data_IF_311967351756
#
_entry.id   IF_311967351756
#
_cell.length_a   1.000
_cell.length_b   1.000
_cell.length_c   1.000
_cell.angle_alpha   90.00
_cell.angle_beta   90.00
_cell.angle_gamma   90.00
#
_symmetry.space_group_name_H-M   'P 1'
#
loop_
_entity.id
_entity.type
_entity.pdbx_description
1 polymer ?
2 branched ?
3 non-polymer ?
4 water ?
#
# COMPACT_ATOMS: atom_id res chain seq x y z
N UNK A 2 10.61 22.16 1.72
CA UNK A 2 10.21 23.07 2.80
C UNK A 2 8.74 22.89 3.14
N UNK A 3 8.32 23.48 4.26
CA UNK A 3 6.92 23.47 4.70
C UNK A 3 6.24 24.77 4.27
N UNK A 4 5.26 24.65 3.38
CA UNK A 4 4.55 25.80 2.86
C UNK A 4 3.48 26.29 3.83
N UNK A 5 3.08 27.55 3.68
CA UNK A 5 2.11 28.18 4.57
C UNK A 5 0.92 28.81 3.83
N UNK A 6 0.82 28.62 2.52
CA UNK A 6 -0.28 29.24 1.76
C UNK A 6 -1.64 28.61 2.00
N UNK A 7 -1.63 27.33 2.40
CA UNK A 7 -2.86 26.59 2.64
C UNK A 7 -2.73 25.80 3.94
N UNK A 8 -3.64 26.02 4.87
CA UNK A 8 -3.53 25.30 6.14
C UNK A 8 -3.62 23.79 5.88
N UNK A 9 -2.83 23.03 6.62
CA UNK A 9 -2.90 21.57 6.52
C UNK A 9 -3.64 20.99 7.72
N UNK A 10 -4.88 20.57 7.47
CA UNK A 10 -5.72 19.98 8.51
C UNK A 10 -5.94 18.50 8.19
N UNK A 11 -5.35 17.65 8.98
CA UNK A 11 -5.47 16.22 8.76
C UNK A 11 -6.82 15.65 9.14
N UNK A 12 -7.54 14.97 8.24
CA UNK A 12 -8.81 14.39 8.63
C UNK A 12 -8.64 13.41 9.79
N UNK A 13 -9.59 13.36 10.73
CA UNK A 13 -9.51 12.41 11.82
C UNK A 13 -9.94 11.03 11.34
N UNK A 14 -9.20 10.00 11.75
CA UNK A 14 -9.65 8.64 11.44
C UNK A 14 -9.30 7.79 12.64
N UNK A 15 -10.27 7.62 13.55
CA UNK A 15 -10.04 6.90 14.80
C UNK A 15 -9.70 5.45 14.53
N UNK A 16 -8.78 4.90 15.33
CA UNK A 16 -8.49 3.47 15.27
C UNK A 16 -8.62 2.92 16.70
N UNK A 17 -8.55 1.60 16.86
CA UNK A 17 -8.63 1.00 18.18
C UNK A 17 -7.43 0.11 18.44
N UNK A 18 -6.86 0.18 19.64
CA UNK A 18 -5.79 -0.75 20.01
C UNK A 18 -6.34 -1.72 21.04
N UNK A 19 -6.12 -3.01 20.85
CA UNK A 19 -6.82 -4.03 21.65
C UNK A 19 -5.85 -4.95 22.36
N UNK A 20 -6.24 -5.39 23.57
CA UNK A 20 -5.48 -6.42 24.29
C UNK A 20 -6.44 -7.51 24.74
N UNK A 21 -5.89 -8.69 24.98
CA UNK A 21 -6.69 -9.82 25.42
C UNK A 21 -7.49 -9.50 26.68
N UNK A 22 -6.79 -8.96 27.66
CA UNK A 22 -7.42 -8.74 28.98
C UNK A 22 -8.29 -7.48 29.07
N UNK A 23 -7.92 -6.43 28.34
CA UNK A 23 -8.57 -5.13 28.47
C UNK A 23 -9.50 -4.73 27.34
N UNK A 24 -9.52 -5.53 26.28
CA UNK A 24 -10.39 -5.24 25.16
C UNK A 24 -9.83 -4.10 24.35
N UNK A 25 -10.73 -3.37 23.69
CA UNK A 25 -10.31 -2.39 22.69
C UNK A 25 -10.55 -0.97 23.18
N UNK A 26 -9.62 -0.09 22.88
CA UNK A 26 -9.71 1.31 23.28
C UNK A 26 -9.42 2.21 22.08
N UNK A 27 -10.12 3.33 21.95
CA UNK A 27 -9.90 4.22 20.80
C UNK A 27 -8.61 5.03 20.88
N UNK A 28 -7.99 5.27 19.73
CA UNK A 28 -6.88 6.22 19.56
C UNK A 28 -7.33 7.31 18.61
N UNK A 29 -6.93 8.54 18.89
CA UNK A 29 -7.34 9.65 18.05
C UNK A 29 -6.37 9.86 16.90
N UNK A 30 -6.24 8.85 16.06
CA UNK A 30 -5.39 8.95 14.88
C UNK A 30 -6.01 9.80 13.79
N UNK A 31 -5.15 10.18 12.83
CA UNK A 31 -5.54 11.03 11.72
C UNK A 31 -4.97 10.44 10.43
N UNK A 32 -5.32 11.01 9.29
CA UNK A 32 -4.63 10.62 8.04
C UNK A 32 -4.01 11.84 7.36
N UNK A 33 -2.96 11.60 6.59
CA UNK A 33 -2.26 12.66 5.87
C UNK A 33 -1.98 12.27 4.42
N UNK A 34 -2.25 13.22 3.53
CA UNK A 34 -1.97 13.01 2.10
C UNK A 34 -0.48 12.90 1.78
N UNK A 35 -0.15 11.92 0.95
CA UNK A 35 1.24 11.74 0.52
C UNK A 35 1.78 12.92 -0.29
N UNK A 36 3.06 13.21 -0.07
CA UNK A 36 3.70 14.40 -0.64
C UNK A 36 3.65 14.48 -2.17
N UNK A 37 3.59 13.35 -2.86
CA UNK A 37 3.59 13.39 -4.33
C UNK A 37 2.36 14.07 -4.92
N UNK A 38 1.26 14.09 -4.16
CA UNK A 38 0.03 14.64 -4.66
C UNK A 38 -0.09 16.15 -4.43
N UNK A 39 0.82 16.73 -3.63
CA UNK A 39 0.65 18.12 -3.19
C UNK A 39 1.17 19.15 -4.18
N UNK A 40 0.65 20.35 -4.06
CA UNK A 40 1.25 21.56 -4.64
C UNK A 40 2.67 21.77 -4.13
N UNK A 41 3.61 22.04 -5.02
CA UNK A 41 4.96 22.37 -4.60
C UNK A 41 5.32 23.70 -5.25
N UNK A 42 5.66 24.69 -4.44
CA UNK A 42 5.83 26.05 -4.98
C UNK A 42 7.01 26.73 -4.30
N UNK A 43 7.46 27.87 -4.87
CA UNK A 43 8.54 28.63 -4.26
C UNK A 43 8.25 28.99 -2.79
N UNK A 44 9.24 28.85 -1.93
CA UNK A 44 9.10 29.21 -0.52
C UNK A 44 8.70 30.66 -0.33
N UNK A 45 9.04 31.49 -1.30
CA UNK A 45 8.78 32.91 -1.10
C UNK A 45 7.51 33.39 -1.79
N UNK A 46 6.68 32.48 -2.30
CA UNK A 46 5.47 32.91 -2.96
C UNK A 46 4.56 31.81 -3.46
N UNK A 47 4.04 32.01 -4.68
CA UNK A 47 3.03 31.11 -5.24
C UNK A 47 3.48 30.39 -6.51
N UNK A 48 4.67 30.70 -7.01
CA UNK A 48 5.15 30.14 -8.28
C UNK A 48 5.45 28.65 -8.22
N UNK A 49 4.91 27.87 -9.14
CA UNK A 49 5.10 26.42 -9.03
C UNK A 49 6.56 26.00 -9.21
N UNK A 50 6.99 25.00 -8.44
CA UNK A 50 8.24 24.32 -8.71
C UNK A 50 8.03 23.16 -9.68
N UNK A 51 6.78 22.69 -9.76
CA UNK A 51 6.43 21.52 -10.56
C UNK A 51 5.04 21.81 -11.12
N UNK A 52 4.87 21.67 -12.42
CA UNK A 52 3.55 21.82 -13.04
C UNK A 52 3.40 20.71 -14.06
N UNK A 53 2.26 20.04 -14.02
CA UNK A 53 2.00 18.98 -14.99
C UNK A 53 2.94 17.82 -14.72
N UNK A 54 3.92 17.65 -15.60
CA UNK A 54 4.88 16.57 -15.45
C UNK A 54 6.33 17.07 -15.57
N UNK A 55 6.55 18.37 -15.33
CA UNK A 55 7.91 18.90 -15.41
C UNK A 55 8.22 19.85 -14.27
N UNK A 56 9.49 19.89 -13.90
CA UNK A 56 10.00 20.79 -12.88
C UNK A 56 10.41 22.10 -13.53
N UNK A 57 10.40 23.17 -12.73
CA UNK A 57 10.93 24.46 -13.16
C UNK A 57 12.45 24.43 -12.98
N UNK A 58 13.21 24.39 -14.08
CA UNK A 58 14.65 24.22 -13.92
C UNK A 58 15.32 25.48 -13.40
N UNK A 59 14.57 26.57 -13.33
CA UNK A 59 15.05 27.80 -12.70
C UNK A 59 15.09 27.65 -11.19
N UNK A 60 13.98 27.16 -10.62
CA UNK A 60 13.89 26.96 -9.18
C UNK A 60 14.59 25.68 -8.77
N UNK A 61 14.68 24.75 -9.72
CA UNK A 61 15.14 23.39 -9.46
C UNK A 61 16.19 22.90 -10.46
N UNK A 62 17.34 23.56 -10.50
CA UNK A 62 18.46 23.12 -11.33
C UNK A 62 19.18 21.86 -10.84
N UNK A 63 19.01 21.53 -9.57
CA UNK A 63 19.55 20.29 -9.02
C UNK A 63 18.70 19.95 -7.81
N UNK A 64 18.85 18.75 -7.27
CA UNK A 64 17.98 18.31 -6.19
C UNK A 64 18.06 19.09 -4.89
N UNK A 65 19.26 19.52 -4.51
CA UNK A 65 19.46 20.26 -3.27
C UNK A 65 18.92 21.69 -3.41
N UNK A 66 19.27 22.37 -4.51
CA UNK A 66 18.72 23.70 -4.75
C UNK A 66 17.18 23.67 -4.76
N UNK A 67 16.62 22.70 -5.47
CA UNK A 67 15.16 22.57 -5.53
C UNK A 67 14.53 22.43 -4.13
N UNK A 68 15.08 21.55 -3.30
CA UNK A 68 14.49 21.32 -1.99
C UNK A 68 14.62 22.55 -1.09
N UNK A 69 15.66 23.35 -1.32
CA UNK A 69 15.84 24.57 -0.55
C UNK A 69 14.84 25.65 -0.99
N UNK A 70 14.50 25.64 -2.29
CA UNK A 70 13.66 26.67 -2.90
C UNK A 70 12.17 26.38 -2.84
N UNK A 71 11.79 25.16 -2.51
CA UNK A 71 10.46 24.66 -2.85
C UNK A 71 9.78 24.10 -1.60
N UNK A 72 8.51 24.47 -1.43
CA UNK A 72 7.71 24.05 -0.30
C UNK A 72 6.52 23.19 -0.72
N UNK A 73 6.26 22.14 0.05
CA UNK A 73 4.98 21.43 -0.01
C UNK A 73 3.92 22.18 0.79
N UNK A 74 2.69 22.20 0.30
CA UNK A 74 1.65 22.95 0.99
C UNK A 74 0.43 22.12 1.36
N UNK A 75 -0.51 22.74 2.09
CA UNK A 75 -1.67 22.02 2.60
C UNK A 75 -2.64 21.62 1.50
N UNK A 76 -3.55 20.70 1.83
CA UNK A 76 -4.43 20.08 0.84
C UNK A 76 -5.90 20.28 1.20
N UNK A 77 -6.72 20.54 0.20
CA UNK A 77 -8.18 20.47 0.36
C UNK A 77 -8.57 19.01 0.13
N UNK A 78 -8.66 18.26 1.22
CA UNK A 78 -8.80 16.80 1.13
C UNK A 78 -9.98 16.37 0.27
N UNK A 79 -11.16 16.92 0.57
CA UNK A 79 -12.36 16.57 -0.20
C UNK A 79 -12.41 17.24 -1.56
N UNK A 80 -12.14 18.54 -1.60
CA UNK A 80 -12.35 19.32 -2.81
C UNK A 80 -11.40 19.00 -3.94
N UNK A 81 -10.14 18.77 -3.59
CA UNK A 81 -9.13 18.49 -4.59
C UNK A 81 -8.92 17.00 -4.79
N UNK A 82 -9.02 16.22 -3.71
CA UNK A 82 -8.59 14.82 -3.78
C UNK A 82 -9.68 13.77 -3.59
N UNK A 83 -10.90 14.19 -3.25
CA UNK A 83 -11.99 13.25 -3.06
C UNK A 83 -11.81 12.38 -1.81
N UNK A 84 -11.11 12.90 -0.82
CA UNK A 84 -10.86 12.17 0.45
C UNK A 84 -11.73 12.74 1.54
N UNK A 85 -12.57 11.89 2.13
CA UNK A 85 -13.34 12.33 3.29
C UNK A 85 -13.32 11.29 4.40
N UNK A 86 -13.60 11.74 5.62
CA UNK A 86 -13.72 10.80 6.72
C UNK A 86 -14.88 11.18 7.59
N UNK A 87 -15.61 10.18 8.07
CA UNK A 87 -16.63 10.42 9.10
C UNK A 87 -16.06 10.55 10.49
N UNK A 88 -14.76 10.27 10.63
CA UNK A 88 -14.13 10.14 11.92
C UNK A 88 -13.78 8.68 12.19
N UNK A 89 -14.50 7.72 11.60
CA UNK A 89 -14.09 6.32 11.72
C UNK A 89 -14.07 5.58 10.39
N UNK A 90 -14.61 6.19 9.35
CA UNK A 90 -14.63 5.58 8.03
C UNK A 90 -14.06 6.53 7.02
N UNK A 91 -13.08 6.03 6.26
CA UNK A 91 -12.36 6.80 5.26
C UNK A 91 -12.87 6.46 3.86
N UNK A 92 -13.37 7.46 3.14
CA UNK A 92 -13.77 7.28 1.74
C UNK A 92 -12.72 7.88 0.79
N UNK A 93 -12.18 7.07 -0.11
CA UNK A 93 -11.25 7.57 -1.11
C UNK A 93 -11.94 7.44 -2.45
N UNK A 94 -12.20 8.58 -3.10
CA UNK A 94 -12.82 8.58 -4.42
C UNK A 94 -11.74 8.56 -5.50
N UNK A 95 -12.04 7.97 -6.66
CA UNK A 95 -11.04 7.73 -7.71
C UNK A 95 -10.61 9.02 -8.42
N UNK A 96 -11.51 9.61 -9.24
CA UNK A 96 -11.22 10.85 -9.96
C UNK A 96 -11.94 12.05 -9.42
N UNK A 97 -11.18 13.12 -9.20
CA UNK A 97 -11.77 14.35 -8.68
C UNK A 97 -11.22 15.45 -9.56
N UNK A 98 -12.06 16.04 -10.41
CA UNK A 98 -11.54 17.01 -11.36
C UNK A 98 -10.41 16.37 -12.16
N UNK A 99 -9.24 16.99 -12.17
CA UNK A 99 -8.12 16.42 -12.91
C UNK A 99 -7.21 15.57 -12.03
N UNK A 100 -7.62 15.37 -10.77
CA UNK A 100 -6.81 14.53 -9.89
C UNK A 100 -7.18 13.08 -10.03
N UNK A 101 -6.17 12.20 -10.09
CA UNK A 101 -6.46 10.76 -10.12
C UNK A 101 -5.88 10.04 -8.91
N UNK A 102 -6.75 9.41 -8.15
CA UNK A 102 -6.34 8.60 -7.01
C UNK A 102 -5.77 9.38 -5.82
N UNK A 103 -5.37 8.65 -4.77
CA UNK A 103 -4.77 9.26 -3.59
C UNK A 103 -4.07 8.19 -2.79
N UNK A 104 -3.18 8.65 -1.90
CA UNK A 104 -2.61 7.79 -0.87
C UNK A 104 -2.44 8.64 0.36
N UNK A 105 -2.86 8.08 1.50
CA UNK A 105 -2.71 8.75 2.79
C UNK A 105 -2.03 7.81 3.78
N UNK A 106 -1.49 8.36 4.87
CA UNK A 106 -0.87 7.55 5.92
C UNK A 106 -1.58 7.81 7.25
N UNK A 107 -1.63 6.78 8.08
CA UNK A 107 -2.21 6.94 9.41
C UNK A 107 -1.24 7.67 10.35
N UNK A 108 -1.73 8.71 11.01
CA UNK A 108 -0.87 9.51 11.89
C UNK A 108 -1.22 9.32 13.36
N UNK A 109 -0.20 9.29 14.21
CA UNK A 109 -0.40 9.33 15.66
C UNK A 109 -0.83 10.73 16.13
N UNK A 110 -0.21 11.76 15.54
CA UNK A 110 -0.55 13.15 15.82
C UNK A 110 -0.12 13.92 14.57
N UNK A 111 -0.17 15.25 14.61
CA UNK A 111 0.02 16.01 13.38
C UNK A 111 1.41 16.02 12.79
N UNK A 112 2.40 15.51 13.54
CA UNK A 112 3.75 15.46 12.97
C UNK A 112 4.42 14.10 13.05
N UNK A 113 3.68 13.03 13.35
CA UNK A 113 4.28 11.70 13.36
C UNK A 113 3.33 10.67 12.80
N UNK A 114 3.81 9.82 11.89
CA UNK A 114 3.03 8.66 11.49
C UNK A 114 2.87 7.72 12.69
N UNK A 115 1.72 7.05 12.75
CA UNK A 115 1.52 5.95 13.69
C UNK A 115 2.46 4.78 13.36
N UNK A 116 3.28 4.36 14.30
CA UNK A 116 4.23 3.29 14.02
C UNK A 116 3.65 2.00 14.59
N UNK A 117 3.24 1.11 13.69
CA UNK A 117 2.60 -0.16 14.06
C UNK A 117 3.66 -1.26 14.18
N UNK A 118 3.68 -1.94 15.33
CA UNK A 118 4.55 -3.08 15.53
C UNK A 118 3.71 -4.33 15.68
N UNK A 119 3.65 -5.14 14.62
CA UNK A 119 2.58 -6.11 14.48
C UNK A 119 3.07 -7.55 14.57
N UNK A 120 4.32 -7.75 14.96
CA UNK A 120 4.73 -9.14 15.22
C UNK A 120 3.96 -9.73 16.41
N UNK A 121 3.41 -10.94 16.25
CA UNK A 121 2.58 -11.57 17.27
C UNK A 121 1.39 -10.69 17.58
N UNK A 122 0.89 -10.00 16.54
CA UNK A 122 -0.28 -9.14 16.70
C UNK A 122 -1.16 -9.36 15.48
N UNK A 123 -2.32 -8.72 15.49
CA UNK A 123 -3.20 -8.76 14.29
C UNK A 123 -3.66 -7.37 13.93
N UNK A 124 -4.04 -7.20 12.66
CA UNK A 124 -4.58 -5.95 12.13
C UNK A 124 -5.92 -6.26 11.47
N UNK A 125 -6.96 -5.47 11.78
CA UNK A 125 -8.32 -5.76 11.33
C UNK A 125 -8.95 -4.48 10.79
N UNK A 126 -9.73 -4.60 9.74
CA UNK A 126 -10.45 -3.44 9.22
C UNK A 126 -11.68 -3.91 8.48
N UNK A 127 -12.63 -2.99 8.25
CA UNK A 127 -13.74 -3.26 7.34
C UNK A 127 -13.51 -2.54 6.02
N UNK A 128 -14.05 -3.14 4.96
CA UNK A 128 -13.93 -2.55 3.62
C UNK A 128 -15.26 -2.65 2.87
N UNK A 129 -15.57 -1.63 2.11
CA UNK A 129 -16.70 -1.66 1.18
C UNK A 129 -16.14 -1.43 -0.22
N UNK A 130 -16.19 -2.47 -1.06
CA UNK A 130 -15.68 -2.42 -2.42
C UNK A 130 -16.85 -2.43 -3.41
N UNK A 131 -18.04 -2.17 -2.92
CA UNK A 131 -19.22 -2.30 -3.81
C UNK A 131 -19.09 -1.42 -5.05
N UNK A 132 -18.42 -0.28 -4.90
CA UNK A 132 -18.18 0.64 -6.02
C UNK A 132 -16.71 0.71 -6.49
N UNK A 133 -16.02 -0.43 -6.44
CA UNK A 133 -14.60 -0.49 -6.76
C UNK A 133 -14.38 -1.61 -7.78
N UNK A 134 -14.50 -1.29 -9.06
CA UNK A 134 -14.55 -2.32 -10.09
C UNK A 134 -13.23 -2.78 -10.69
N UNK A 135 -13.31 -3.68 -11.67
CA UNK A 135 -12.14 -4.12 -12.43
C UNK A 135 -11.22 -2.96 -12.77
N UNK A 136 -9.92 -3.20 -12.70
CA UNK A 136 -8.94 -2.18 -13.08
C UNK A 136 -8.50 -1.25 -11.96
N UNK A 137 -9.22 -1.26 -10.83
CA UNK A 137 -8.91 -0.34 -9.72
C UNK A 137 -8.29 -1.13 -8.56
N UNK A 138 -7.60 -0.44 -7.66
CA UNK A 138 -7.05 -1.13 -6.48
C UNK A 138 -7.27 -0.22 -5.27
N UNK A 139 -8.02 -0.72 -4.29
CA UNK A 139 -8.16 -0.03 -3.02
C UNK A 139 -7.20 -0.78 -2.12
N UNK A 140 -6.09 -0.15 -1.75
CA UNK A 140 -5.00 -0.82 -1.07
C UNK A 140 -4.87 -0.32 0.38
N UNK A 141 -4.55 -1.25 1.28
CA UNK A 141 -4.28 -0.90 2.68
C UNK A 141 -3.04 -1.72 3.00
N UNK A 142 -1.96 -1.05 3.38
CA UNK A 142 -0.68 -1.74 3.46
C UNK A 142 0.32 -1.08 4.38
N UNK A 143 1.40 -1.81 4.67
CA UNK A 143 2.43 -1.26 5.56
C UNK A 143 3.74 -1.04 4.80
N UNK A 144 4.38 0.11 5.05
CA UNK A 144 5.73 0.39 4.51
C UNK A 144 6.68 0.74 5.65
N UNK A 145 7.96 0.41 5.50
CA UNK A 145 8.98 0.68 6.55
C UNK A 145 9.51 2.09 6.39
N UNK A 146 8.58 3.05 6.46
CA UNK A 146 8.90 4.47 6.48
C UNK A 146 9.34 4.90 7.87
N UNK A 147 10.03 6.03 7.92
CA UNK A 147 10.34 6.64 9.22
C UNK A 147 9.15 7.42 9.76
N UNK A 148 8.99 7.41 11.09
CA UNK A 148 7.77 8.03 11.64
C UNK A 148 7.71 9.53 11.38
N UNK A 149 8.85 10.16 11.17
CA UNK A 149 8.89 11.60 10.92
C UNK A 149 9.07 11.89 9.44
N UNK A 150 8.82 10.88 8.62
CA UNK A 150 8.97 11.04 7.19
C UNK A 150 10.37 11.33 6.70
N UNK A 151 11.39 11.13 7.55
CA UNK A 151 12.78 11.36 7.16
C UNK A 151 13.41 12.65 7.66
N UNK A 152 12.68 13.43 8.46
CA UNK A 152 13.17 14.74 8.84
C UNK A 152 14.49 14.64 9.61
N UNK A 153 14.59 13.66 10.49
CA UNK A 153 15.79 13.58 11.32
C UNK A 153 17.02 13.17 10.53
N UNK A 154 16.82 12.36 9.50
CA UNK A 154 17.92 11.84 8.68
C UNK A 154 18.40 12.78 7.59
N UNK A 155 17.51 13.65 7.11
CA UNK A 155 17.74 14.44 5.91
C UNK A 155 17.48 15.92 6.15
N UNK A 156 18.53 16.70 6.30
CA UNK A 156 18.38 18.12 6.63
C UNK A 156 17.57 18.89 5.58
N UNK A 157 17.50 18.36 4.36
CA UNK A 157 16.85 19.08 3.27
C UNK A 157 15.35 18.94 3.38
N UNK A 158 14.89 18.02 4.24
CA UNK A 158 13.45 17.80 4.42
C UNK A 158 12.97 18.48 5.69
N UNK A 159 12.37 19.65 5.53
CA UNK A 159 11.80 20.39 6.65
C UNK A 159 10.30 20.23 6.76
N UNK A 160 9.70 19.42 5.87
CA UNK A 160 8.26 19.24 5.82
C UNK A 160 7.82 18.04 6.67
N UNK A 161 8.45 16.90 6.47
CA UNK A 161 8.22 15.75 7.34
C UNK A 161 6.84 15.11 7.23
N UNK A 162 6.48 14.35 8.25
CA UNK A 162 5.22 13.57 8.22
C UNK A 162 3.98 14.43 8.09
N UNK A 163 4.03 15.68 8.57
CA UNK A 163 2.86 16.54 8.46
C UNK A 163 2.44 16.75 7.02
N UNK A 164 3.39 16.66 6.09
CA UNK A 164 3.10 16.82 4.67
C UNK A 164 3.27 15.50 3.90
N UNK A 165 3.34 14.37 4.61
CA UNK A 165 3.31 13.09 3.89
C UNK A 165 4.59 12.72 3.17
N UNK A 166 5.74 13.16 3.69
CA UNK A 166 7.03 12.85 3.04
C UNK A 166 7.57 11.49 3.43
N UNK A 167 8.55 11.03 2.66
CA UNK A 167 9.33 9.87 3.09
C UNK A 167 8.84 8.53 2.58
N UNK A 168 7.98 8.55 1.56
CA UNK A 168 7.47 7.28 1.06
C UNK A 168 8.61 6.36 0.58
N UNK A 169 8.37 5.07 0.71
CA UNK A 169 9.19 4.02 0.10
C UNK A 169 8.32 2.78 0.01
N UNK A 170 8.68 1.88 -0.92
CA UNK A 170 7.99 0.59 -0.97
C UNK A 170 8.86 -0.43 -1.70
N UNK A 171 8.35 -1.63 -1.91
CA UNK A 171 9.21 -2.72 -2.37
C UNK A 171 9.44 -2.64 -3.87
N UNK A 172 8.83 -1.64 -4.52
CA UNK A 172 9.03 -1.44 -5.96
C UNK A 172 10.10 -0.39 -6.21
N UNK A 173 10.70 0.16 -5.15
CA UNK A 173 11.78 1.14 -5.31
C UNK A 173 11.38 2.24 -6.29
N UNK A 174 10.21 2.82 -6.11
CA UNK A 174 9.67 3.73 -7.14
C UNK A 174 10.53 4.96 -7.39
N UNK A 175 10.67 5.31 -8.67
CA UNK A 175 11.49 6.43 -9.08
C UNK A 175 10.61 7.61 -9.49
N UNK A 176 9.31 7.51 -9.26
CA UNK A 176 8.40 8.59 -9.56
C UNK A 176 8.13 9.49 -8.35
N UNK A 177 8.80 9.21 -7.25
CA UNK A 177 8.62 9.98 -6.02
C UNK A 177 9.48 11.25 -6.13
N UNK A 178 8.84 12.39 -5.89
CA UNK A 178 9.39 13.71 -6.22
C UNK A 178 10.45 14.19 -5.23
N UNK A 179 10.29 13.83 -3.95
CA UNK A 179 11.27 14.14 -2.92
C UNK A 179 11.75 12.87 -2.23
N UNK A 180 13.07 12.67 -2.23
CA UNK A 180 13.67 11.49 -1.60
C UNK A 180 14.93 11.97 -0.88
N UNK A 181 15.07 11.60 0.39
CA UNK A 181 16.27 11.91 1.14
C UNK A 181 16.45 13.42 1.22
N UNK A 182 15.34 14.16 1.24
CA UNK A 182 15.41 15.61 1.38
C UNK A 182 15.90 16.35 0.16
N UNK A 183 15.90 15.67 -0.99
CA UNK A 183 16.32 16.29 -2.26
C UNK A 183 15.25 16.03 -3.33
N UNK A 184 14.97 17.00 -4.19
CA UNK A 184 14.06 16.71 -5.28
C UNK A 184 14.72 15.74 -6.24
N UNK A 185 13.94 14.77 -6.68
CA UNK A 185 14.42 13.74 -7.58
C UNK A 185 14.39 14.19 -9.06
N UNK A 186 15.16 15.25 -9.36
CA UNK A 186 15.08 15.89 -10.67
C UNK A 186 16.08 15.42 -11.70
N UNK A 187 17.02 14.57 -11.29
CA UNK A 187 18.07 14.12 -12.19
C UNK A 187 17.50 13.25 -13.29
N UNK A 188 17.80 13.58 -14.53
CA UNK A 188 17.29 12.84 -15.66
C UNK A 188 15.80 12.71 -15.65
N UNK A 189 15.11 13.79 -15.29
CA UNK A 189 13.67 13.71 -15.17
C UNK A 189 13.00 13.36 -16.47
N UNK A 190 12.16 12.33 -16.44
CA UNK A 190 11.58 11.76 -17.65
C UNK A 190 10.08 11.70 -17.47
N UNK A 191 9.34 12.29 -18.39
CA UNK A 191 7.88 12.28 -18.33
C UNK A 191 7.31 10.89 -18.59
N UNK A 192 6.33 10.48 -17.78
CA UNK A 192 5.69 9.17 -17.93
C UNK A 192 4.17 9.26 -18.10
N UNK A 193 3.63 10.43 -17.85
CA UNK A 193 2.21 10.66 -18.05
C UNK A 193 1.99 12.15 -17.90
N UNK A 194 0.74 12.58 -18.00
CA UNK A 194 0.45 14.02 -18.02
C UNK A 194 0.80 14.68 -16.71
N UNK A 195 0.81 13.89 -15.63
CA UNK A 195 1.03 14.43 -14.30
C UNK A 195 2.21 13.81 -13.59
N UNK A 196 2.92 12.91 -14.27
CA UNK A 196 3.94 12.11 -13.61
C UNK A 196 5.25 11.99 -14.39
N UNK A 197 6.32 11.70 -13.66
CA UNK A 197 7.59 11.38 -14.27
C UNK A 197 8.46 10.57 -13.34
N UNK A 198 9.68 10.28 -13.78
CA UNK A 198 10.67 9.63 -12.93
C UNK A 198 11.98 10.38 -12.98
N UNK A 199 12.70 10.26 -11.87
CA UNK A 199 14.04 10.82 -11.78
C UNK A 199 15.05 9.71 -11.62
N UNK A 200 16.28 10.07 -11.32
CA UNK A 200 17.38 9.11 -11.33
C UNK A 200 17.45 8.25 -10.07
N UNK A 201 16.71 8.63 -9.03
CA UNK A 201 16.74 7.85 -7.79
C UNK A 201 15.40 7.17 -7.56
N UNK A 202 15.42 6.04 -6.84
CA UNK A 202 14.19 5.47 -6.33
C UNK A 202 14.23 5.39 -4.82
N UNK A 203 13.13 4.94 -4.22
CA UNK A 203 13.08 4.86 -2.76
C UNK A 203 12.47 3.51 -2.28
N UNK A 204 13.34 2.73 -1.64
CA UNK A 204 13.11 1.31 -1.38
C UNK A 204 12.86 1.06 0.12
N UNK A 205 11.91 0.17 0.41
CA UNK A 205 11.86 -0.46 1.74
C UNK A 205 10.90 -1.65 1.74
N UNK A 206 11.01 -2.46 2.78
CA UNK A 206 10.14 -3.62 2.93
C UNK A 206 8.69 -3.15 3.04
N UNK A 207 7.79 -4.02 2.62
CA UNK A 207 6.39 -3.64 2.47
C UNK A 207 5.52 -4.86 2.78
N UNK A 208 4.46 -4.68 3.57
CA UNK A 208 3.50 -5.77 3.77
C UNK A 208 2.15 -5.32 3.22
N UNK A 209 1.75 -5.92 2.10
CA UNK A 209 0.47 -5.59 1.50
C UNK A 209 -0.66 -6.38 2.16
N UNK A 210 -1.25 -5.76 3.18
CA UNK A 210 -2.33 -6.43 3.91
C UNK A 210 -3.50 -6.62 2.95
N UNK A 211 -3.71 -5.66 2.04
CA UNK A 211 -4.93 -5.71 1.23
C UNK A 211 -4.72 -4.95 -0.08
N UNK A 212 -4.74 -5.67 -1.19
CA UNK A 212 -4.88 -5.00 -2.49
C UNK A 212 -6.05 -5.68 -3.15
N UNK A 213 -7.06 -4.92 -3.53
CA UNK A 213 -8.27 -5.60 -4.05
C UNK A 213 -9.24 -4.66 -4.76
N UNK A 214 -10.14 -5.29 -5.52
CA UNK A 214 -11.35 -4.61 -5.97
C UNK A 214 -12.47 -5.65 -5.88
N UNK A 215 -13.68 -5.33 -6.35
CA UNK A 215 -14.77 -6.28 -6.13
C UNK A 215 -14.66 -7.58 -6.94
N UNK A 216 -13.68 -7.66 -7.82
CA UNK A 216 -13.38 -8.91 -8.52
C UNK A 216 -12.34 -9.84 -7.85
N UNK A 217 -11.36 -9.29 -7.14
CA UNK A 217 -10.24 -10.11 -6.72
C UNK A 217 -9.47 -9.39 -5.64
N UNK A 218 -8.73 -10.15 -4.83
CA UNK A 218 -8.01 -9.59 -3.69
C UNK A 218 -6.73 -10.39 -3.49
N UNK A 219 -5.69 -9.72 -3.01
CA UNK A 219 -4.45 -10.40 -2.68
C UNK A 219 -3.84 -9.80 -1.42
N UNK A 220 -3.17 -10.65 -0.63
CA UNK A 220 -2.29 -10.18 0.43
C UNK A 220 -0.87 -10.74 0.22
N UNK A 221 0.13 -9.88 0.41
CA UNK A 221 1.46 -10.10 -0.12
C UNK A 221 2.56 -9.44 0.72
N UNK A 222 3.36 -10.20 1.47
CA UNK A 222 4.61 -9.66 1.99
C UNK A 222 5.68 -9.44 0.90
N UNK A 223 6.46 -8.36 1.03
CA UNK A 223 7.58 -8.06 0.14
C UNK A 223 8.82 -7.64 0.98
N UNK A 224 9.72 -8.56 1.34
CA UNK A 224 10.92 -8.17 2.07
C UNK A 224 11.96 -7.47 1.17
N UNK A 225 12.77 -6.62 1.76
CA UNK A 225 13.97 -6.09 1.08
C UNK A 225 15.19 -6.41 1.93
N UNK A 226 16.37 -6.48 1.32
CA UNK A 226 17.57 -6.77 2.11
C UNK A 226 18.00 -5.64 3.00
N UNK A 227 17.47 -4.44 2.75
CA UNK A 227 17.81 -3.28 3.56
C UNK A 227 16.90 -3.09 4.74
N UNK A 228 17.21 -2.10 5.56
CA UNK A 228 16.47 -1.92 6.79
C UNK A 228 16.05 -0.48 6.71
N UNK A 229 14.76 -0.27 6.44
CA UNK A 229 14.23 1.08 6.45
C UNK A 229 14.33 1.73 5.08
N UNK A 230 13.92 2.99 5.04
CA UNK A 230 13.82 3.70 3.77
C UNK A 230 15.21 3.95 3.17
N UNK A 231 15.43 3.49 1.95
CA UNK A 231 16.75 3.58 1.35
C UNK A 231 16.63 4.13 -0.06
N UNK A 232 17.39 5.18 -0.35
CA UNK A 232 17.43 5.70 -1.71
C UNK A 232 18.33 4.78 -2.55
N UNK A 233 17.88 4.47 -3.76
CA UNK A 233 18.62 3.61 -4.68
C UNK A 233 18.96 4.34 -5.97
N UNK A 234 20.04 3.91 -6.62
CA UNK A 234 20.30 4.31 -7.99
C UNK A 234 20.74 3.06 -8.74
N UNK A 235 20.59 3.11 -10.06
CA UNK A 235 21.11 2.05 -10.90
C UNK A 235 20.49 0.70 -10.59
N UNK A 236 21.31 -0.34 -10.61
CA UNK A 236 20.66 -1.64 -10.53
C UNK A 236 20.14 -2.01 -9.13
N UNK A 237 20.49 -1.23 -8.10
CA UNK A 237 19.87 -1.45 -6.78
C UNK A 237 18.38 -1.20 -6.84
N UNK A 238 17.97 -0.32 -7.76
CA UNK A 238 16.54 -0.02 -7.88
C UNK A 238 15.82 -1.08 -8.65
N UNK A 239 16.55 -1.96 -9.33
CA UNK A 239 15.91 -2.83 -10.29
C UNK A 239 14.96 -3.79 -9.58
N UNK A 240 13.79 -3.95 -10.16
CA UNK A 240 12.79 -4.87 -9.66
C UNK A 240 13.40 -6.24 -9.38
N UNK A 241 13.19 -6.77 -8.18
CA UNK A 241 13.51 -8.16 -7.80
C UNK A 241 15.00 -8.46 -7.70
N UNK A 242 15.79 -8.01 -8.67
CA UNK A 242 17.21 -8.31 -8.64
C UNK A 242 17.97 -7.33 -7.75
N UNK A 243 17.37 -6.16 -7.49
CA UNK A 243 18.02 -5.16 -6.65
C UNK A 243 17.74 -5.37 -5.18
N UNK A 244 17.52 -4.29 -4.45
CA UNK A 244 17.35 -4.39 -3.00
C UNK A 244 16.08 -5.13 -2.57
N UNK A 245 15.05 -5.08 -3.40
CA UNK A 245 13.71 -5.47 -2.95
C UNK A 245 13.06 -6.59 -3.76
N UNK A 246 12.24 -7.38 -3.06
CA UNK A 246 11.38 -8.35 -3.72
C UNK A 246 10.11 -7.67 -4.22
N UNK A 247 10.13 -7.26 -5.48
CA UNK A 247 9.01 -6.56 -6.09
C UNK A 247 7.78 -7.43 -6.29
N UNK A 248 7.97 -8.72 -6.59
CA UNK A 248 6.84 -9.60 -6.82
C UNK A 248 6.12 -9.96 -5.52
N UNK A 249 6.89 -10.18 -4.45
CA UNK A 249 6.31 -10.60 -3.17
C UNK A 249 5.96 -12.08 -3.16
N UNK A 250 5.38 -12.54 -2.04
CA UNK A 250 4.80 -13.88 -1.99
C UNK A 250 3.32 -13.65 -1.70
N UNK A 251 2.52 -13.83 -2.73
CA UNK A 251 1.11 -13.44 -2.71
C UNK A 251 0.13 -14.59 -2.47
N UNK A 252 -0.97 -14.25 -1.79
CA UNK A 252 -2.11 -15.13 -1.65
C UNK A 252 -3.38 -14.42 -2.15
N UNK A 253 -3.79 -14.78 -3.37
CA UNK A 253 -5.03 -14.38 -4.02
C UNK A 253 -5.82 -15.68 -4.18
N UNK A 254 -7.02 -15.75 -3.60
CA UNK A 254 -7.74 -17.03 -3.48
C UNK A 254 -8.01 -17.62 -4.85
N UNK A 255 -8.30 -16.74 -5.79
CA UNK A 255 -8.56 -17.13 -7.19
C UNK A 255 -7.28 -17.67 -7.83
N UNK A 256 -6.19 -16.92 -7.74
CA UNK A 256 -4.93 -17.37 -8.30
C UNK A 256 -4.54 -18.72 -7.68
N UNK A 257 -4.87 -18.88 -6.39
CA UNK A 257 -4.58 -20.12 -5.69
C UNK A 257 -5.56 -21.27 -5.94
N UNK A 258 -6.50 -21.09 -6.86
CA UNK A 258 -7.29 -22.24 -7.32
C UNK A 258 -8.69 -22.36 -6.75
N UNK A 259 -9.17 -21.31 -6.09
CA UNK A 259 -10.56 -21.28 -5.67
C UNK A 259 -11.23 -20.08 -6.31
N UNK A 260 -11.95 -20.34 -7.39
CA UNK A 260 -12.53 -19.29 -8.21
C UNK A 260 -13.87 -18.78 -7.70
N UNK A 261 -14.39 -19.37 -6.62
CA UNK A 261 -15.73 -19.07 -6.10
C UNK A 261 -15.74 -18.59 -4.65
N UNK A 262 -14.57 -18.34 -4.08
CA UNK A 262 -14.46 -17.92 -2.68
C UNK A 262 -14.81 -16.43 -2.49
N UNK A 263 -14.25 -15.57 -3.35
CA UNK A 263 -14.31 -14.13 -3.11
C UNK A 263 -14.72 -13.38 -4.38
N UNK A 264 -15.76 -12.57 -4.28
CA UNK A 264 -16.28 -11.82 -5.43
C UNK A 264 -17.75 -11.51 -5.26
N UNK A 265 -18.40 -10.92 -6.27
CA UNK A 265 -19.79 -10.53 -6.11
C UNK A 265 -20.68 -11.76 -5.89
N UNK A 266 -21.38 -11.80 -4.77
CA UNK A 266 -22.27 -12.90 -4.44
C UNK A 266 -21.59 -14.20 -4.02
N UNK A 267 -20.28 -14.15 -3.75
CA UNK A 267 -19.54 -15.34 -3.36
C UNK A 267 -19.52 -15.49 -1.84
N UNK A 268 -18.72 -16.42 -1.33
CA UNK A 268 -18.63 -16.65 0.11
C UNK A 268 -18.26 -15.37 0.88
N UNK A 269 -17.23 -14.69 0.39
CA UNK A 269 -16.94 -13.30 0.78
C UNK A 269 -17.56 -12.50 -0.36
N UNK A 270 -18.69 -11.86 -0.05
CA UNK A 270 -19.54 -11.19 -1.03
C UNK A 270 -19.10 -9.74 -1.18
N UNK A 271 -18.38 -9.44 -2.25
CA UNK A 271 -17.72 -8.11 -2.37
C UNK A 271 -18.72 -7.04 -2.80
N UNK A 272 -19.98 -7.41 -2.95
CA UNK A 272 -20.98 -6.38 -3.23
C UNK A 272 -21.43 -5.68 -1.94
N UNK A 273 -20.98 -6.18 -0.79
CA UNK A 273 -21.36 -5.62 0.51
C UNK A 273 -20.10 -5.47 1.39
N UNK A 274 -20.17 -4.64 2.44
CA UNK A 274 -19.00 -4.49 3.33
C UNK A 274 -18.65 -5.79 4.04
N UNK A 275 -17.36 -5.96 4.38
CA UNK A 275 -16.98 -7.10 5.22
C UNK A 275 -15.73 -6.76 6.03
N UNK A 276 -15.40 -7.62 6.98
CA UNK A 276 -14.29 -7.39 7.89
C UNK A 276 -13.14 -8.30 7.46
N UNK A 277 -11.93 -7.77 7.51
CA UNK A 277 -10.73 -8.51 7.11
C UNK A 277 -9.73 -8.54 8.28
N UNK A 278 -9.43 -9.73 8.78
CA UNK A 278 -8.47 -9.87 9.89
C UNK A 278 -7.19 -10.45 9.33
N UNK A 279 -6.04 -9.92 9.74
CA UNK A 279 -4.76 -10.46 9.30
C UNK A 279 -3.86 -10.63 10.49
N UNK A 280 -3.36 -11.85 10.70
CA UNK A 280 -2.61 -12.14 11.94
C UNK A 280 -1.19 -12.52 11.59
N UNK A 281 -0.25 -11.99 12.38
CA UNK A 281 1.18 -12.16 12.08
C UNK A 281 1.77 -13.03 13.19
N UNK A 282 1.81 -14.34 12.93
CA UNK A 282 2.19 -15.29 14.00
C UNK A 282 3.71 -15.47 14.00
N UNK A 283 4.29 -15.64 15.18
CA UNK A 283 5.72 -15.96 15.30
C UNK A 283 5.93 -17.39 15.75
N UNK A 284 7.12 -17.93 15.50
CA UNK A 284 7.41 -19.33 15.77
C UNK A 284 7.24 -19.70 17.25
N UNK A 285 7.47 -18.74 18.13
CA UNK A 285 7.31 -18.97 19.57
C UNK A 285 6.21 -18.15 20.25
N UNK A 286 5.30 -17.58 19.45
CA UNK A 286 4.23 -16.76 20.01
C UNK A 286 4.74 -15.63 20.90
N UNK A 287 5.93 -15.13 20.62
CA UNK A 287 6.41 -13.89 21.25
C UNK A 287 6.67 -12.80 20.22
N UNK A 288 6.83 -11.59 20.71
CA UNK A 288 7.19 -10.49 19.83
C UNK A 288 8.66 -10.41 19.43
N UNK A 289 9.48 -11.36 19.87
CA UNK A 289 10.86 -11.49 19.38
C UNK A 289 11.09 -12.68 18.46
N UNK A 290 10.08 -13.53 18.30
CA UNK A 290 10.23 -14.71 17.48
C UNK A 290 10.30 -14.39 16.00
N UNK A 291 10.39 -15.43 15.18
CA UNK A 291 10.53 -15.28 13.75
C UNK A 291 9.11 -15.33 13.17
N UNK A 292 8.74 -14.34 12.36
CA UNK A 292 7.47 -14.45 11.64
C UNK A 292 7.42 -15.79 10.90
N UNK A 293 6.39 -16.56 11.20
CA UNK A 293 6.23 -17.92 10.68
C UNK A 293 4.96 -18.16 9.88
N UNK A 294 3.95 -17.31 10.06
CA UNK A 294 2.72 -17.55 9.33
C UNK A 294 1.95 -16.23 9.29
N UNK A 295 1.34 -15.95 8.14
CA UNK A 295 0.37 -14.85 8.06
C UNK A 295 -1.00 -15.45 7.79
N UNK A 296 -1.90 -15.34 8.77
CA UNK A 296 -3.24 -15.90 8.64
C UNK A 296 -4.24 -14.82 8.25
N UNK A 297 -5.33 -15.25 7.62
CA UNK A 297 -6.39 -14.34 7.21
C UNK A 297 -7.73 -14.91 7.61
N UNK A 298 -8.57 -14.10 8.26
CA UNK A 298 -9.94 -14.52 8.58
C UNK A 298 -10.85 -13.40 8.08
N UNK A 299 -12.02 -13.75 7.53
CA UNK A 299 -13.02 -12.74 7.15
C UNK A 299 -14.24 -12.85 8.06
N UNK A 300 -14.98 -11.76 8.16
CA UNK A 300 -16.25 -11.82 8.86
C UNK A 300 -17.26 -11.01 8.04
N UNK A 301 -18.41 -11.61 7.72
CA UNK A 301 -19.44 -10.87 6.99
C UNK A 301 -20.81 -11.33 7.45
N UNK A 302 -21.71 -10.38 7.70
CA UNK A 302 -23.01 -10.72 8.28
C UNK A 302 -22.88 -11.58 9.53
N UNK A 303 -21.85 -11.31 10.32
CA UNK A 303 -21.65 -12.08 11.56
C UNK A 303 -21.14 -13.50 11.36
N UNK A 304 -20.92 -13.90 10.10
CA UNK A 304 -20.35 -15.24 9.85
C UNK A 304 -18.82 -15.19 9.80
N UNK A 305 -18.18 -16.02 10.61
CA UNK A 305 -16.71 -16.14 10.59
C UNK A 305 -16.29 -17.05 9.45
N UNK A 306 -15.48 -16.54 8.51
CA UNK A 306 -15.16 -17.23 7.29
C UNK A 306 -13.64 -17.41 7.26
N UNK A 307 -13.17 -18.66 7.32
CA UNK A 307 -11.72 -18.92 7.26
C UNK A 307 -11.25 -18.70 5.79
N UNK A 308 -9.97 -18.40 5.63
CA UNK A 308 -9.42 -18.19 4.29
C UNK A 308 -9.55 -19.46 3.46
N UNK A 309 -9.66 -19.26 2.15
CA UNK A 309 -9.76 -20.37 1.21
C UNK A 309 -8.48 -21.18 1.17
N UNK A 310 -8.62 -22.44 0.76
CA UNK A 310 -7.47 -23.35 0.68
C UNK A 310 -6.83 -23.31 -0.71
N UNK A 311 -5.50 -23.42 -0.77
CA UNK A 311 -4.80 -23.54 -2.06
C UNK A 311 -5.21 -24.82 -2.77
N UNK A 312 -5.45 -24.73 -4.07
CA UNK A 312 -5.80 -25.91 -4.85
C UNK A 312 -5.05 -25.87 -6.16
N UNK A 313 -3.76 -26.18 -6.09
CA UNK A 313 -2.81 -26.22 -7.21
C UNK A 313 -1.88 -27.44 -7.07
N UNK A 314 -1.72 -28.24 -8.13
CA UNK A 314 -0.77 -29.35 -8.10
C UNK A 314 0.63 -28.91 -7.69
N UNK A 315 1.21 -29.57 -6.70
CA UNK A 315 2.55 -29.27 -6.25
C UNK A 315 2.54 -28.27 -5.11
N UNK A 316 1.35 -27.84 -4.70
CA UNK A 316 1.23 -26.88 -3.61
C UNK A 316 0.39 -27.50 -2.50
N UNK A 317 0.93 -27.58 -1.29
CA UNK A 317 0.18 -28.19 -0.20
C UNK A 317 -1.10 -27.37 -0.05
N UNK A 318 -2.21 -28.01 0.25
CA UNK A 318 -3.51 -27.33 0.36
C UNK A 318 -3.70 -26.56 1.69
N UNK A 319 -3.04 -25.41 1.80
CA UNK A 319 -3.00 -24.59 3.01
C UNK A 319 -3.75 -23.29 2.73
N UNK A 320 -4.02 -22.52 3.78
CA UNK A 320 -4.80 -21.28 3.67
C UNK A 320 -4.14 -20.09 4.34
N UNK A 321 -2.84 -20.19 4.56
CA UNK A 321 -2.05 -19.10 5.14
C UNK A 321 -0.73 -18.98 4.41
N UNK A 322 -0.07 -17.84 4.58
CA UNK A 322 1.24 -17.69 3.94
C UNK A 322 2.33 -18.17 4.89
N UNK A 323 3.21 -19.08 4.41
CA UNK A 323 4.36 -19.55 5.19
C UNK A 323 5.53 -19.59 4.22
N UNK A 324 6.76 -19.71 4.73
CA UNK A 324 7.90 -19.87 3.81
C UNK A 324 7.74 -21.07 2.87
N UNK A 325 7.22 -22.19 3.38
CA UNK A 325 7.02 -23.34 2.51
C UNK A 325 5.96 -23.12 1.44
N UNK A 326 4.85 -22.49 1.80
CA UNK A 326 3.84 -22.16 0.81
C UNK A 326 4.46 -21.33 -0.31
N UNK A 327 5.30 -20.36 0.06
CA UNK A 327 5.93 -19.46 -0.88
C UNK A 327 6.86 -20.21 -1.83
N UNK A 328 7.67 -21.11 -1.29
CA UNK A 328 8.53 -21.91 -2.17
C UNK A 328 7.70 -22.74 -3.14
N UNK A 329 6.68 -23.39 -2.60
CA UNK A 329 5.84 -24.22 -3.42
C UNK A 329 5.07 -23.48 -4.51
N UNK A 330 4.45 -22.35 -4.19
CA UNK A 330 3.70 -21.66 -5.22
C UNK A 330 4.63 -21.07 -6.27
N UNK A 331 5.82 -20.62 -5.87
CA UNK A 331 6.78 -20.00 -6.79
C UNK A 331 7.23 -21.09 -7.77
N UNK A 332 7.54 -22.27 -7.25
CA UNK A 332 7.93 -23.38 -8.14
C UNK A 332 6.76 -23.73 -9.04
N UNK A 333 5.57 -23.87 -8.48
CA UNK A 333 4.40 -24.23 -9.28
C UNK A 333 3.99 -23.25 -10.36
N UNK A 334 4.27 -21.97 -10.11
CA UNK A 334 3.79 -20.94 -11.01
C UNK A 334 4.92 -20.55 -11.95
N UNK A 335 6.09 -21.15 -11.75
CA UNK A 335 7.28 -20.86 -12.54
C UNK A 335 8.01 -19.58 -12.20
N UNK A 336 7.73 -19.02 -11.02
CA UNK A 336 8.26 -17.70 -10.69
C UNK A 336 9.47 -17.86 -9.80
N UNK A 337 10.44 -16.95 -9.94
CA UNK A 337 11.64 -17.04 -9.13
C UNK A 337 11.29 -16.59 -7.74
N UNK A 338 11.86 -17.26 -6.73
CA UNK A 338 11.50 -16.99 -5.34
C UNK A 338 12.40 -15.87 -4.84
N UNK A 339 12.15 -14.65 -5.36
CA UNK A 339 12.90 -13.47 -4.93
C UNK A 339 12.60 -13.20 -3.47
N UNK A 340 11.37 -13.50 -3.08
CA UNK A 340 10.98 -13.47 -1.68
C UNK A 340 12.00 -14.19 -0.76
N UNK A 341 12.28 -15.47 -1.01
CA UNK A 341 13.28 -16.14 -0.19
C UNK A 341 14.66 -15.50 -0.33
N UNK A 342 15.00 -15.07 -1.54
CA UNK A 342 16.32 -14.46 -1.72
C UNK A 342 16.53 -13.23 -0.85
N UNK A 343 15.46 -12.49 -0.60
CA UNK A 343 15.56 -11.31 0.23
C UNK A 343 15.42 -11.63 1.73
N UNK A 344 15.17 -12.88 2.07
CA UNK A 344 15.17 -13.29 3.46
C UNK A 344 13.82 -13.80 3.96
N UNK A 345 12.86 -13.92 3.05
CA UNK A 345 11.57 -14.53 3.31
C UNK A 345 10.79 -13.92 4.47
N UNK A 346 10.00 -14.76 5.13
CA UNK A 346 9.18 -14.25 6.24
C UNK A 346 10.05 -13.72 7.38
N UNK A 347 11.23 -14.31 7.61
CA UNK A 347 12.04 -13.82 8.71
C UNK A 347 12.41 -12.33 8.50
N UNK A 348 12.84 -12.00 7.28
CA UNK A 348 13.19 -10.62 6.96
C UNK A 348 11.96 -9.71 6.97
N UNK A 349 10.83 -10.22 6.49
CA UNK A 349 9.58 -9.43 6.54
C UNK A 349 9.27 -9.15 8.00
N UNK A 350 9.47 -10.15 8.85
CA UNK A 350 9.15 -10.01 10.26
C UNK A 350 10.06 -9.03 10.99
N UNK A 351 11.32 -8.96 10.59
CA UNK A 351 12.18 -7.98 11.24
C UNK A 351 11.72 -6.56 10.91
N UNK A 352 11.19 -6.36 9.71
CA UNK A 352 10.63 -5.06 9.39
C UNK A 352 9.37 -4.81 10.22
N UNK A 353 8.48 -5.79 10.32
CA UNK A 353 7.29 -5.58 11.14
C UNK A 353 7.68 -5.25 12.59
N UNK A 354 8.69 -5.93 13.10
CA UNK A 354 9.16 -5.68 14.44
C UNK A 354 9.75 -4.30 14.66
N UNK A 355 10.42 -3.77 13.66
CA UNK A 355 10.99 -2.43 13.79
C UNK A 355 9.90 -1.35 13.76
N UNK A 356 8.71 -1.70 13.27
CA UNK A 356 7.64 -0.73 13.17
C UNK A 356 7.42 -0.27 11.73
N UNK A 357 6.16 -0.18 11.33
CA UNK A 357 5.84 0.18 9.95
C UNK A 357 4.72 1.22 9.93
N UNK A 358 4.57 1.90 8.79
CA UNK A 358 3.57 2.96 8.64
C UNK A 358 2.42 2.41 7.78
N UNK A 359 1.19 2.72 8.16
CA UNK A 359 0.01 2.27 7.44
C UNK A 359 -0.33 3.28 6.33
N UNK A 360 -0.44 2.78 5.11
CA UNK A 360 -0.88 3.57 3.95
C UNK A 360 -2.24 3.03 3.47
N UNK A 361 -3.10 3.94 3.02
CA UNK A 361 -4.38 3.58 2.40
C UNK A 361 -4.48 4.34 1.09
N UNK A 362 -4.90 3.67 0.04
CA UNK A 362 -4.79 4.27 -1.30
C UNK A 362 -5.89 3.78 -2.23
N UNK A 363 -6.19 4.62 -3.21
CA UNK A 363 -6.96 4.14 -4.38
C UNK A 363 -6.18 4.53 -5.62
N UNK A 364 -6.00 3.59 -6.55
CA UNK A 364 -5.13 3.85 -7.70
C UNK A 364 -5.50 3.02 -8.91
N UNK A 365 -5.13 3.51 -10.11
CA UNK A 365 -5.04 2.65 -11.28
C UNK A 365 -3.57 2.45 -11.68
N UNK A 366 -3.33 1.56 -12.64
CA UNK A 366 -2.02 0.96 -12.84
C UNK A 366 -1.54 1.20 -14.26
N UNK A 367 -0.64 2.18 -14.42
CA UNK A 367 -0.12 2.49 -15.75
C UNK A 367 0.80 1.41 -16.28
N UNK A 368 1.43 0.64 -15.39
CA UNK A 368 2.40 -0.36 -15.82
C UNK A 368 1.72 -1.61 -16.37
N UNK A 369 0.74 -2.13 -15.63
CA UNK A 369 0.19 -3.46 -15.91
C UNK A 369 -1.33 -3.54 -15.90
N UNK A 370 -2.02 -2.40 -15.88
CA UNK A 370 -3.48 -2.38 -15.97
C UNK A 370 -4.21 -3.18 -14.91
N UNK A 371 -3.51 -3.43 -13.80
CA UNK A 371 -4.04 -4.20 -12.67
C UNK A 371 -4.35 -5.65 -13.09
N UNK A 372 -3.82 -6.07 -14.25
CA UNK A 372 -4.14 -7.42 -14.69
C UNK A 372 -3.55 -8.46 -13.77
N UNK A 373 -2.45 -8.12 -13.09
CA UNK A 373 -1.83 -9.04 -12.13
C UNK A 373 -2.77 -9.29 -10.94
N UNK A 374 -3.69 -8.36 -10.70
CA UNK A 374 -4.62 -8.54 -9.60
C UNK A 374 -5.88 -9.29 -10.01
N UNK A 375 -6.42 -9.00 -11.18
CA UNK A 375 -7.80 -9.38 -11.43
C UNK A 375 -8.02 -10.00 -12.79
N UNK A 376 -6.94 -10.29 -13.50
CA UNK A 376 -7.07 -10.84 -14.85
C UNK A 376 -6.04 -11.94 -15.16
N UNK A 377 -5.70 -12.12 -16.45
CA UNK A 377 -4.61 -13.03 -16.77
C UNK A 377 -3.29 -12.27 -16.82
N UNK A 378 -2.24 -12.84 -16.23
CA UNK A 378 -0.94 -12.20 -16.15
C UNK A 378 0.15 -13.24 -15.92
N UNK A 379 1.33 -13.10 -16.53
CA UNK A 379 1.63 -12.09 -17.56
C UNK A 379 0.81 -12.34 -18.83
N UNK A 380 0.78 -11.35 -19.73
CA UNK A 380 -0.13 -11.35 -20.88
C UNK A 380 0.38 -12.24 -22.00
N UNK A 381 1.59 -12.76 -21.86
CA UNK A 381 2.15 -13.67 -22.86
C UNK A 381 2.20 -15.11 -22.38
N UNK A 382 1.46 -15.45 -21.33
CA UNK A 382 1.49 -16.83 -20.84
C UNK A 382 0.12 -17.43 -21.01
N UNK A 383 0.12 -18.76 -21.13
CA UNK A 383 -1.12 -19.52 -21.25
C UNK A 383 -1.96 -19.38 -20.00
N UNK A 384 -3.14 -18.81 -20.16
CA UNK A 384 -4.05 -18.55 -19.04
C UNK A 384 -4.40 -19.82 -18.29
N UNK A 385 -4.03 -20.98 -18.85
CA UNK A 385 -4.44 -22.23 -18.25
C UNK A 385 -3.31 -22.74 -17.37
N UNK A 386 -2.12 -22.17 -17.51
CA UNK A 386 -0.97 -22.63 -16.76
C UNK A 386 -1.22 -22.22 -15.31
N UNK A 387 -0.71 -23.00 -14.36
CA UNK A 387 -0.88 -22.67 -12.95
C UNK A 387 -0.38 -21.25 -12.68
N UNK A 388 -1.25 -20.43 -12.10
CA UNK A 388 -0.82 -19.10 -11.67
C UNK A 388 -1.18 -17.95 -12.60
N UNK A 389 -1.46 -18.23 -13.87
CA UNK A 389 -1.69 -17.13 -14.79
C UNK A 389 -2.98 -16.33 -14.53
N UNK A 390 -4.06 -17.04 -14.24
CA UNK A 390 -5.37 -16.41 -14.05
C UNK A 390 -5.58 -15.99 -12.60
N UNK A 391 -5.80 -14.69 -12.39
CA UNK A 391 -5.96 -14.11 -11.03
C UNK A 391 -7.36 -13.57 -10.71
N UNK A 392 -8.17 -13.40 -11.75
CA UNK A 392 -9.55 -12.98 -11.59
C UNK A 392 -10.30 -13.18 -12.90
N UNK A 393 -11.51 -12.64 -12.96
CA UNK A 393 -12.32 -12.74 -14.16
C UNK A 393 -12.43 -11.46 -15.00
N UNK A 394 -11.69 -10.42 -14.64
CA UNK A 394 -11.76 -9.16 -15.40
C UNK A 394 -11.15 -9.35 -16.79
N UNK A 395 -11.69 -8.66 -17.79
CA UNK A 395 -11.22 -8.90 -19.17
C UNK A 395 -9.75 -8.51 -19.29
N UNK A 396 -9.00 -9.18 -20.17
CA UNK A 396 -7.59 -8.84 -20.36
C UNK A 396 -7.37 -7.46 -20.99
N UNK A 397 -8.44 -6.82 -21.39
CA UNK A 397 -8.36 -5.47 -21.95
C UNK A 397 -8.74 -4.43 -20.91
N UNK A 398 -9.07 -4.88 -19.70
CA UNK A 398 -9.57 -3.96 -18.71
C UNK A 398 -8.44 -3.21 -18.04
N UNK A 399 -8.80 -2.18 -17.29
CA UNK A 399 -7.83 -1.49 -16.47
C UNK A 399 -6.85 -0.53 -17.15
N UNK A 400 -6.99 -0.24 -18.44
CA UNK A 400 -6.10 0.79 -18.98
C UNK A 400 -6.54 2.11 -18.34
N UNK A 401 -5.61 2.85 -17.74
CA UNK A 401 -5.97 4.06 -16.98
C UNK A 401 -6.85 5.08 -17.71
N UNK A 402 -6.51 5.41 -18.95
CA UNK A 402 -7.33 6.37 -19.66
C UNK A 402 -8.78 5.87 -19.77
N UNK A 403 -8.94 4.56 -19.85
CA UNK A 403 -10.29 3.99 -19.88
C UNK A 403 -11.00 4.11 -18.55
N UNK A 404 -10.43 3.58 -17.48
CA UNK A 404 -11.20 3.60 -16.23
C UNK A 404 -11.46 5.01 -15.76
N UNK A 405 -10.51 5.91 -15.99
CA UNK A 405 -10.65 7.30 -15.54
C UNK A 405 -11.83 8.00 -16.23
N UNK A 406 -12.09 7.64 -17.49
CA UNK A 406 -13.25 8.25 -18.14
C UNK A 406 -14.54 7.47 -17.89
N UNK A 407 -14.42 6.15 -17.75
CA UNK A 407 -15.59 5.28 -17.62
C UNK A 407 -16.19 5.18 -16.20
N UNK A 408 -15.34 5.06 -15.20
CA UNK A 408 -15.81 4.88 -13.83
C UNK A 408 -15.11 5.82 -12.86
N UNK A 409 -15.14 7.11 -13.14
CA UNK A 409 -14.39 8.09 -12.33
C UNK A 409 -14.94 8.22 -10.91
N UNK A 410 -16.22 7.87 -10.65
CA UNK A 410 -16.79 8.04 -9.32
C UNK A 410 -16.66 6.76 -8.49
N UNK A 411 -15.87 5.82 -8.99
CA UNK A 411 -15.48 4.65 -8.16
C UNK A 411 -14.91 5.12 -6.83
N UNK A 412 -15.06 4.31 -5.80
CA UNK A 412 -14.48 4.67 -4.50
C UNK A 412 -14.30 3.43 -3.65
N UNK A 413 -13.45 3.55 -2.62
CA UNK A 413 -13.34 2.50 -1.60
C UNK A 413 -13.60 3.13 -0.23
N UNK A 414 -14.20 2.38 0.69
CA UNK A 414 -14.38 2.86 2.06
C UNK A 414 -13.68 1.94 3.03
N UNK A 415 -12.75 2.46 3.82
CA UNK A 415 -12.03 1.65 4.82
C UNK A 415 -12.47 2.14 6.20
N UNK A 416 -12.83 1.23 7.10
CA UNK A 416 -13.38 1.66 8.38
C UNK A 416 -13.05 0.66 9.50
N UNK A 417 -13.50 0.94 10.72
CA UNK A 417 -13.31 0.09 11.89
C UNK A 417 -11.90 -0.49 11.96
N UNK A 418 -10.91 0.40 11.91
CA UNK A 418 -9.52 -0.05 11.95
C UNK A 418 -9.11 -0.41 13.38
N UNK A 419 -8.55 -1.61 13.54
CA UNK A 419 -8.19 -2.11 14.88
C UNK A 419 -6.89 -2.89 14.81
N UNK A 420 -6.10 -2.87 15.87
CA UNK A 420 -4.92 -3.73 15.87
C UNK A 420 -4.62 -4.10 17.30
N UNK A 421 -3.92 -5.21 17.48
CA UNK A 421 -3.56 -5.59 18.85
C UNK A 421 -3.32 -7.08 19.01
N UNK A 422 -3.56 -7.62 20.20
CA UNK A 422 -3.20 -9.01 20.45
C UNK A 422 -3.98 -9.93 19.53
N UNK A 423 -3.34 -11.03 19.14
CA UNK A 423 -4.00 -12.02 18.32
C UNK A 423 -5.26 -12.55 18.99
N UNK A 424 -6.36 -12.49 18.25
CA UNK A 424 -7.67 -12.92 18.74
C UNK A 424 -8.43 -11.85 19.51
N UNK A 425 -7.80 -10.68 19.70
CA UNK A 425 -8.44 -9.64 20.50
C UNK A 425 -9.18 -8.52 19.77
N UNK A 426 -8.98 -8.39 18.46
CA UNK A 426 -9.69 -7.33 17.74
C UNK A 426 -11.06 -7.77 17.26
N UNK A 427 -11.39 -9.04 17.46
CA UNK A 427 -12.74 -9.54 17.17
C UNK A 427 -13.04 -10.63 18.18
N UNK A 428 -14.31 -11.03 18.20
CA UNK A 428 -14.71 -12.05 19.15
C UNK A 428 -15.74 -12.96 18.54
N UNK A 429 -16.01 -14.06 19.21
CA UNK A 429 -17.00 -14.98 18.71
C UNK A 429 -17.79 -15.57 19.86
N UNK A 430 -18.96 -16.09 19.54
CA UNK A 430 -19.73 -16.90 20.49
C UNK A 430 -20.74 -17.84 19.85
N UNK A 431 -21.07 -18.94 20.53
CA UNK A 431 -22.25 -19.74 20.23
C UNK A 431 -23.43 -19.40 21.16
#
# INVERSE_FOLDING_TARGET
>A
XQAGTNTAENHPQLQSQQCTTSGGCKPLSTKVVLDSNWRWVHSTSGYTNCYTGNEWDTSLCPDGKTCAANCALDGADYSGTYGITSTGTALTLKFVTGSNVGSRVYLMADDTHYQLLKLLNQEFTFDVDMSNLPCGLNGALYLSAMDADGGMSKYPGNKAGAKYGTGYCDSQCPKDIKFINGEANVGNWTETGSNTGTGSYGTCCSEMDIWEANNDAAAFTPHPCTTTGQTRCSGDDCARNTGLCDGDGCDFNSFRMGDKTFLGKGMTVDTSKPFTVVTQFLTNDNTSTGTLSEIRRIYIQNGKVIQNSVANIPGVDPVNSITDNFCAQQKTAFGDTNWFAQKGGLKQMGEALGNGMVLALSIWDDHAANMLWLDSDYPTDKDPSAPGVARGTCATTSGVPSDVESQVPNSQVVFSNIKFGDIGSTFSGTS
#
